data_IF_701389082090
#
_entry.id   IF_701389082090
#
_cell.length_a   1.000
_cell.length_b   1.000
_cell.length_c   1.000
_cell.angle_alpha   90.00
_cell.angle_beta   90.00
_cell.angle_gamma   90.00
#
_symmetry.space_group_name_H-M   'P 1'
#
loop_
_entity.id
_entity.type
_entity.pdbx_description
1 polymer ?
#
# COMPACT_ATOMS: atom_id res chain seq x y z
N UNK A 1 18.85 -8.19 2.03
CA UNK A 1 18.79 -8.09 3.58
C UNK A 1 18.49 -6.99 3.91
N UNK A 2 19.26 -5.85 3.41
CA UNK A 2 18.94 -4.56 3.74
C UNK A 2 18.43 -3.78 2.88
N UNK A 3 17.85 -4.34 1.84
CA UNK A 3 16.93 -4.06 1.10
C UNK A 3 15.54 -4.26 1.25
N UNK A 4 15.24 -5.26 1.87
CA UNK A 4 13.79 -5.90 2.49
C UNK A 4 13.44 -5.71 3.87
N UNK A 5 14.56 -5.30 4.81
CA UNK A 5 14.93 -4.20 6.11
C UNK A 5 14.21 -2.15 5.56
N UNK A 6 14.81 -2.21 5.09
CA UNK A 6 14.40 -0.64 4.09
C UNK A 6 13.20 -1.20 3.56
N UNK A 7 12.76 -1.51 3.16
CA UNK A 7 11.12 -1.86 2.11
C UNK A 7 10.16 -2.32 3.53
N UNK A 8 10.39 -3.20 4.34
CA UNK A 8 9.23 -3.18 5.64
C UNK A 8 9.36 -2.05 6.76
N UNK A 9 10.45 -1.84 6.80
CA UNK A 9 10.21 0.13 7.95
C UNK A 9 9.50 1.03 6.72
N UNK A 10 9.54 1.24 5.36
CA UNK A 10 8.92 1.76 4.93
C UNK A 10 7.11 1.83 5.43
N UNK A 11 6.98 0.21 4.55
CA UNK A 11 5.41 -0.02 4.78
C UNK A 11 4.92 0.01 6.19
N UNK A 12 5.66 -0.10 7.10
CA UNK A 12 5.29 -0.33 8.80
C UNK A 12 4.48 1.67 8.94
N UNK A 13 6.09 2.25 8.72
CA UNK A 13 5.99 3.57 9.05
C UNK A 13 4.67 4.04 7.95
N UNK A 14 4.81 3.94 6.29
CA UNK A 14 3.35 4.77 5.67
C UNK A 14 1.95 3.86 6.36
N UNK A 15 1.90 2.49 6.74
CA UNK A 15 0.50 2.08 7.54
C UNK A 15 0.34 2.51 8.37
N UNK A 16 1.23 2.68 9.43
CA UNK A 16 1.28 3.65 10.47
C UNK A 16 0.59 4.55 10.22
N UNK A 17 1.12 5.36 9.08
CA UNK A 17 0.81 7.15 9.18
C UNK A 17 -0.79 7.36 8.09
N UNK A 18 -0.69 6.69 7.22
CA UNK A 18 -2.08 6.41 6.55
C UNK A 18 -3.11 5.63 7.31
N UNK A 19 -3.20 5.24 8.34
CA UNK A 19 -4.22 4.80 9.32
C UNK A 19 -4.40 5.49 10.07
N UNK A 20 -3.49 6.34 10.50
CA UNK A 20 -3.82 7.99 11.07
C UNK A 20 -4.43 9.25 10.82
N UNK A 21 -3.82 9.88 9.32
CA UNK A 21 -4.17 10.50 8.78
C UNK A 21 -4.35 10.60 7.41
N UNK A 22 -4.51 9.59 6.57
CA UNK A 22 -4.70 9.12 5.45
C UNK A 22 -3.82 9.98 4.49
N UNK A 23 -2.83 10.54 4.52
CA UNK A 23 -1.69 11.37 4.28
C UNK A 23 -0.61 10.85 4.31
N UNK A 24 0.09 9.90 2.81
CA UNK A 24 0.91 9.98 3.06
C UNK A 24 2.34 10.97 2.74
N UNK A 25 2.77 11.42 3.28
CA UNK A 25 3.71 12.69 3.13
C UNK A 25 4.83 12.50 2.32
N UNK A 26 4.90 13.27 1.90
CA UNK A 26 5.78 13.63 0.29
C UNK A 26 7.73 13.44 0.83
N UNK A 27 7.56 13.94 2.25
CA UNK A 27 9.30 13.79 2.71
C UNK A 27 9.32 12.23 3.30
N UNK A 28 8.60 11.41 3.47
CA UNK A 28 8.82 10.18 3.70
C UNK A 28 8.99 9.20 2.71
N UNK A 29 7.79 9.49 1.47
CA UNK A 29 8.20 9.09 0.05
C UNK A 29 9.48 9.80 -0.57
N UNK A 30 9.64 10.78 -0.77
CA UNK A 30 10.96 11.09 -1.43
C UNK A 30 12.25 10.73 -0.68
N UNK A 31 12.33 10.76 0.84
CA UNK A 31 13.26 10.80 2.12
C UNK A 31 13.53 9.11 1.54
N UNK A 32 12.66 8.40 1.53
CA UNK A 32 12.86 6.57 1.49
C UNK A 32 13.53 6.75 0.26
N UNK A 33 12.84 7.47 -1.10
CA UNK A 33 13.63 6.91 -2.39
C UNK A 33 15.23 7.33 -2.03
N UNK A 34 15.14 8.16 -1.57
CA UNK A 34 16.68 9.09 -1.68
C UNK A 34 17.53 8.05 -1.07
N UNK A 35 17.18 7.69 0.37
CA UNK A 35 17.66 6.42 1.37
C UNK A 35 17.87 5.29 0.55
N UNK A 36 17.24 4.47 -0.41
CA UNK A 36 17.07 3.43 -1.40
C UNK A 36 18.42 4.14 -2.18
N UNK A 37 18.24 4.95 -3.36
CA UNK A 37 19.32 5.11 -3.99
C UNK A 37 20.35 5.23 -3.32
N UNK A 38 20.85 6.15 -2.30
CA UNK A 38 22.29 5.84 -1.74
C UNK A 38 22.60 4.53 -1.04
N UNK A 39 21.54 3.80 -0.53
CA UNK A 39 22.13 2.28 -0.39
C UNK A 39 22.46 1.97 -1.20
N UNK A 40 21.85 1.61 -2.36
CA UNK A 40 22.22 0.87 -3.82
C UNK A 40 23.75 1.41 -4.36
N UNK A 41 23.49 2.87 -4.81
CA UNK A 41 25.13 3.25 -5.16
C UNK A 41 25.96 3.30 -4.08
N UNK A 42 26.27 2.82 -3.40
CA UNK A 42 26.87 2.80 -1.57
C UNK A 42 27.45 1.05 -1.90
N UNK A 43 26.24 0.14 -2.35
CA UNK A 43 26.58 -0.92 -2.50
C UNK A 43 27.09 -1.51 -3.74
N UNK A 44 26.41 -1.06 -5.30
CA UNK A 44 27.01 -1.84 -6.24
C UNK A 44 27.35 -0.39 -7.09
N UNK A 45 28.13 1.00 -6.74
CA UNK A 45 28.03 1.68 -7.59
C UNK A 45 26.83 2.38 -8.85
N UNK A 46 27.35 2.13 -10.14
CA UNK A 46 26.26 2.69 -11.37
C UNK A 46 25.41 1.71 -11.67
N UNK A 47 25.69 0.35 -11.29
CA UNK A 47 24.93 -0.81 -11.54
C UNK A 47 23.45 -0.70 -10.27
N UNK A 48 23.70 -0.38 -9.24
CA UNK A 48 23.06 -0.05 -7.87
C UNK A 48 22.05 1.42 -8.41
N UNK A 49 22.44 2.31 -8.83
CA UNK A 49 21.85 2.75 -9.42
C UNK A 49 20.34 2.93 -10.53
N UNK A 50 21.26 1.42 -11.42
CA UNK A 50 20.44 1.39 -12.46
C UNK A 50 19.27 1.02 -11.73
N UNK A 51 19.44 -0.53 -10.77
CA UNK A 51 18.60 -1.14 -9.93
C UNK A 51 17.88 -0.54 -9.40
N UNK A 52 18.30 0.43 -9.09
CA UNK A 52 16.60 1.29 -8.22
C UNK A 52 15.95 2.29 -9.06
N UNK A 53 16.42 2.90 -10.38
CA UNK A 53 15.79 3.40 -11.07
C UNK A 53 14.92 2.89 -11.82
N UNK A 54 15.78 1.88 -12.20
CA UNK A 54 14.20 0.57 -12.97
C UNK A 54 13.62 -0.12 -11.81
N UNK A 55 13.79 -0.65 -10.99
CA UNK A 55 12.41 -0.90 -10.11
C UNK A 55 11.76 0.25 -9.57
N UNK A 56 12.34 1.39 -9.16
CA UNK A 56 11.09 2.46 -8.85
C UNK A 56 9.77 2.75 -10.19
N UNK A 57 10.56 2.82 -11.46
CA UNK A 57 9.80 3.01 -12.59
C UNK A 57 9.02 1.67 -12.84
N UNK A 58 9.27 0.61 -12.93
CA UNK A 58 8.74 -0.70 -12.18
C UNK A 58 7.14 -0.53 -11.02
N UNK A 59 7.45 0.20 -10.05
CA UNK A 59 6.47 0.62 -9.01
C UNK A 59 5.46 1.70 -9.51
N UNK A 60 5.87 2.32 -10.36
CA UNK A 60 5.58 3.75 -10.67
C UNK A 60 4.32 3.52 -11.62
N UNK A 61 4.63 2.75 -12.99
CA UNK A 61 4.26 2.38 -14.04
C UNK A 61 2.78 1.88 -13.79
N UNK A 62 2.17 0.62 -12.59
CA UNK A 62 1.06 0.40 -12.57
C UNK A 62 0.13 0.97 -12.25
N UNK A 63 0.71 1.66 -10.57
CA UNK A 63 0.21 2.87 -9.77
C UNK A 63 0.07 3.87 -10.64
N UNK A 64 0.26 4.71 -11.49
CA UNK A 64 0.11 5.45 -12.35
C UNK A 64 -0.96 5.36 -13.43
N UNK A 65 -1.33 4.06 -14.06
CA UNK A 65 -2.35 3.68 -14.66
C UNK A 65 -3.70 3.38 -13.31
N UNK A 66 -3.28 3.09 -12.29
CA UNK A 66 -4.62 3.44 -11.41
C UNK A 66 -4.80 4.46 -11.47
N UNK A 67 -3.70 5.29 -11.06
CA UNK A 67 -4.48 6.52 -10.47
C UNK A 67 -4.77 7.35 -11.62
N UNK A 68 -4.36 7.30 -13.15
CA UNK A 68 -5.11 7.98 -13.99
C UNK A 68 -6.77 6.94 -14.44
N UNK A 69 -7.00 5.91 -13.45
CA UNK A 69 -8.45 5.73 -13.66
C UNK A 69 -9.39 6.21 -12.55
N UNK A 70 -8.60 7.08 -11.77
CA UNK A 70 -8.89 7.78 -9.98
C UNK A 70 -8.68 6.13 -9.08
N UNK A 71 -8.57 5.49 -9.18
CA UNK A 71 -8.63 4.19 -8.34
C UNK A 71 -7.77 3.94 -7.19
N UNK A 72 -6.87 5.08 -7.28
CA UNK A 72 -5.87 4.98 -6.06
C UNK A 72 -5.35 6.19 -6.15
N UNK A 73 -5.21 6.69 -5.01
CA UNK A 73 -3.92 8.28 -4.52
C UNK A 73 -3.10 8.46 -5.15
N UNK A 74 -2.17 10.07 -5.25
CA UNK A 74 -1.30 10.27 -6.01
C UNK A 74 -0.30 9.91 -4.90
N UNK A 75 -0.59 10.20 -3.56
CA UNK A 75 0.19 9.13 -2.12
C UNK A 75 0.55 7.77 -2.31
N UNK A 76 0.08 7.03 -2.65
CA UNK A 76 0.38 5.56 -2.97
C UNK A 76 1.16 5.27 -4.18
N UNK A 77 1.19 6.36 -5.19
CA UNK A 77 1.85 6.04 -6.36
C UNK A 77 3.55 6.37 -6.23
N UNK A 78 3.96 7.47 -5.49
CA UNK A 78 5.14 7.62 -5.31
C UNK A 78 5.34 7.15 -4.05
N UNK A 79 4.49 6.14 -2.93
CA UNK A 79 5.24 4.97 -2.43
C UNK A 79 5.48 4.13 -3.21
N UNK A 80 4.82 3.65 -4.23
CA UNK A 80 5.15 1.97 -4.60
C UNK A 80 6.91 2.59 -5.59
N UNK A 81 7.16 3.71 -5.78
CA UNK A 81 7.97 4.35 -6.89
C UNK A 81 9.20 4.27 -5.69
N UNK A 82 9.06 4.28 -4.44
CA UNK A 82 9.87 4.28 -3.33
C UNK A 82 10.26 2.92 -2.70
N UNK A 83 9.24 2.12 -2.47
CA UNK A 83 9.22 0.78 -2.38
C UNK A 83 10.59 -0.05 -3.85
N UNK A 84 9.65 0.20 -5.05
CA UNK A 84 10.46 -0.14 -6.20
C UNK A 84 11.80 -0.17 -6.28
N UNK A 85 12.33 1.58 -5.58
CA UNK A 85 13.57 1.77 -5.91
C UNK A 85 14.87 0.92 -4.46
N UNK A 86 13.84 0.07 -3.31
CA UNK A 86 14.17 -0.66 -2.70
C UNK A 86 14.19 -2.19 -2.89
N UNK A 87 13.48 -2.23 -3.63
CA UNK A 87 12.96 -4.01 -3.76
C UNK A 87 13.71 -4.31 -5.04
N UNK A 88 13.58 -3.73 -6.14
CA UNK A 88 13.77 -3.78 -7.47
C UNK A 88 12.69 -4.21 -7.85
N UNK A 89 12.53 -4.28 -9.44
CA UNK A 89 11.49 -4.77 -10.24
C UNK A 89 10.66 -6.23 -10.14
N UNK A 90 11.05 -7.99 -9.92
CA UNK A 90 10.55 -8.34 -9.47
C UNK A 90 9.62 -8.45 -8.42
N UNK A 91 9.61 -8.37 -7.60
CA UNK A 91 9.46 -7.87 -5.81
C UNK A 91 8.17 -7.10 -5.91
N UNK A 92 8.63 -5.86 -6.58
CA UNK A 92 7.39 -4.44 -6.41
C UNK A 92 6.22 -5.59 -7.34
N UNK A 93 6.37 -5.61 -8.90
CA UNK A 93 5.05 -6.13 -9.27
C UNK A 93 4.78 -7.46 -8.29
N UNK A 94 5.34 -8.33 -7.92
CA UNK A 94 4.69 -9.23 -7.12
C UNK A 94 3.86 -8.65 -5.99
N UNK A 95 4.49 -7.74 -5.40
CA UNK A 95 3.64 -6.88 -4.27
C UNK A 95 2.92 -6.02 -5.00
N UNK A 96 2.74 -5.35 -6.02
CA UNK A 96 1.59 -4.89 -6.64
C UNK A 96 0.29 -5.85 -6.87
N UNK A 97 0.53 -7.16 -7.22
CA UNK A 97 -0.41 -8.14 -7.70
C UNK A 97 -1.24 -8.34 -6.27
N UNK A 98 -0.36 -8.78 -5.07
CA UNK A 98 -0.77 -9.37 -4.29
C UNK A 98 -1.84 -7.97 -3.91
N UNK A 99 -1.23 -7.06 -3.61
CA UNK A 99 -1.78 -6.07 -3.16
C UNK A 99 -3.49 -5.29 -3.68
N UNK A 100 -3.40 -5.58 -5.22
CA UNK A 100 -4.49 -5.64 -5.76
C UNK A 100 -5.93 -7.34 -5.48
N UNK A 101 -5.33 -8.22 -5.29
CA UNK A 101 -6.03 -9.11 -4.83
C UNK A 101 -6.49 -9.03 -3.27
N UNK A 102 -5.64 -8.19 -2.62
CA UNK A 102 -6.16 -8.21 -1.06
C UNK A 102 -7.23 -7.24 -1.25
N UNK A 103 -7.09 -6.30 -2.27
CA UNK A 103 -7.40 -4.70 -2.27
C UNK A 103 -8.96 -5.06 -2.27
N UNK A 104 -9.04 -6.32 -3.52
CA UNK A 104 -10.44 -6.62 -4.15
C UNK A 104 -11.04 -7.63 -3.51
N UNK A 105 -10.62 -8.40 -2.29
CA UNK A 105 -11.01 -8.94 -1.61
C UNK A 105 -11.96 -8.50 -0.32
N UNK A 106 -11.18 -7.42 0.11
CA UNK A 106 -11.30 -6.04 1.53
C UNK A 106 -12.82 -5.44 0.83
N UNK A 107 -12.80 -5.17 -0.73
CA UNK A 107 -13.90 -4.42 -1.26
C UNK A 107 -15.12 -5.23 -1.47
N UNK A 108 -14.96 -6.56 -1.50
CA UNK A 108 -15.83 -7.26 -1.56
C UNK A 108 -16.37 -7.81 -0.06
N UNK A 109 -15.40 -7.99 0.83
CA UNK A 109 -16.11 -8.21 1.76
C UNK A 109 -16.86 -7.00 2.38
N UNK A 110 -16.41 -5.46 2.40
CA UNK A 110 -16.80 -4.52 2.40
C UNK A 110 -18.37 -4.52 2.04
N UNK A 111 -18.61 -4.41 0.75
CA UNK A 111 -19.92 -4.82 -0.06
C UNK A 111 -20.92 -5.54 0.54
N UNK A 112 -20.13 -7.02 0.42
CA UNK A 112 -21.34 -7.90 1.27
C UNK A 112 -21.74 -7.73 2.78
N UNK A 113 -20.82 -7.17 3.86
CA UNK A 113 -20.72 -6.18 4.94
C UNK A 113 -22.00 -5.13 5.27
N UNK A 114 -21.81 -4.31 4.04
CA UNK A 114 -22.43 -3.23 3.94
C UNK A 114 -23.74 -3.58 3.42
N UNK A 115 -24.29 -4.63 2.39
CA UNK A 115 -25.44 -4.84 2.58
C UNK A 115 -26.26 -6.00 3.58
N UNK A 116 -25.43 -6.78 4.36
CA UNK A 116 -25.97 -7.76 5.31
C UNK A 116 -26.26 -6.77 6.75
N UNK A 117 -25.65 -5.63 6.43
CA UNK A 117 -26.22 -4.69 7.80
C UNK A 117 -27.35 -3.43 6.71
N UNK A 118 -27.45 -3.10 6.15
CA UNK A 118 -28.75 -2.31 5.58
C UNK A 118 -29.75 -3.53 5.70
N UNK A 119 -29.62 -4.46 5.04
CA UNK A 119 -30.64 -5.81 5.19
C UNK A 119 -30.98 -6.08 6.42
N UNK A 120 -30.10 -5.68 7.94
CA UNK A 120 -30.10 -6.12 8.99
C UNK A 120 -30.71 -5.22 10.22
N UNK A 121 -30.35 -3.64 9.44
CA UNK A 121 -30.33 -2.82 10.18
C UNK A 121 -32.13 -2.59 9.92
N UNK A 122 -32.72 -2.66 9.00
CA UNK A 122 -33.89 -3.27 8.94
C UNK A 122 -35.05 -4.16 10.02
N UNK A 123 -33.86 -4.70 10.46
CA UNK A 123 -34.43 -5.68 11.42
C UNK A 123 -33.86 -5.13 12.71
N UNK A 124 -34.08 -4.02 13.26
CA UNK A 124 -33.80 -3.45 14.41
C UNK A 124 -33.17 -3.85 15.89
N UNK A 125 -32.42 -3.04 16.75
CA UNK A 125 -32.31 -3.41 17.91
C UNK A 125 -31.26 -3.64 18.88
N UNK A 126 -30.51 -4.99 18.29
CA UNK A 126 -29.38 -5.36 19.00
C UNK A 126 -27.79 -5.45 18.95
N UNK A 127 -27.45 -4.56 18.22
CA UNK A 127 -25.71 -4.91 18.12
C UNK A 127 -25.06 -3.37 17.25
N UNK A 128 -24.82 -2.88 19.09
CA UNK A 128 -24.13 -1.75 19.07
C UNK A 128 -22.19 -2.16 18.67
N UNK A 129 -21.94 -3.53 18.83
CA UNK A 129 -20.93 -4.25 18.47
C UNK A 129 -20.18 -4.15 17.12
N UNK A 130 -21.54 -3.69 16.02
CA UNK A 130 -21.54 -4.01 14.39
C UNK A 130 -21.61 -2.31 14.28
N UNK A 131 -22.24 -1.53 14.73
CA UNK A 131 -22.01 0.16 14.60
C UNK A 131 -20.74 0.61 14.73
N UNK A 132 -20.12 -0.25 15.37
CA UNK A 132 -18.51 0.24 16.14
C UNK A 132 -17.40 -0.12 15.18
N UNK A 133 -17.84 -1.51 14.38
CA UNK A 133 -17.15 -1.93 13.42
C UNK A 133 -17.45 -1.07 12.11
N UNK A 134 -18.29 -0.79 12.07
CA UNK A 134 -19.03 0.02 11.24
C UNK A 134 -18.40 1.40 10.55
N UNK A 135 -18.16 2.19 12.22
CA UNK A 135 -17.93 3.37 12.59
C UNK A 135 -16.33 3.79 12.26
N UNK A 136 -15.52 2.76 12.40
CA UNK A 136 -13.78 2.10 11.57
C UNK A 136 -13.47 2.09 10.43
N UNK A 137 -14.58 2.24 9.41
CA UNK A 137 -15.17 2.20 7.87
C UNK A 137 -15.70 3.25 7.61
N UNK A 138 -16.31 4.12 8.83
CA UNK A 138 -17.53 5.10 7.96
C UNK A 138 -16.42 6.58 7.66
N UNK A 139 -14.87 6.70 7.91
CA UNK A 139 -13.83 7.43 7.70
C UNK A 139 -14.24 7.53 6.05
N UNK A 140 -14.88 8.59 5.49
CA UNK A 140 -14.47 8.43 3.86
C UNK A 140 -14.87 7.33 3.15
N UNK A 141 -15.09 7.74 1.94
CA UNK A 141 -15.36 7.31 0.67
C UNK A 141 -14.02 6.54 0.03
N UNK A 142 -13.11 6.51 0.78
CA UNK A 142 -11.62 6.25 -0.11
C UNK A 142 -11.67 5.32 1.10
N UNK A 143 -10.76 3.90 1.09
CA UNK A 143 -10.53 2.90 1.18
C UNK A 143 -8.67 3.07 1.40
N UNK A 144 -8.02 2.76 2.56
CA UNK A 144 -6.47 2.51 2.69
C UNK A 144 -6.14 2.10 1.60
N UNK A 145 -5.15 1.93 0.77
CA UNK A 145 -4.80 0.95 0.10
C UNK A 145 -3.83 0.53 0.70
N UNK A 146 -3.05 0.93 1.95
CA UNK A 146 -2.07 0.76 2.58
C UNK A 146 -2.30 -0.75 3.24
N UNK A 147 -3.91 -0.64 3.31
CA UNK A 147 -4.28 -1.92 4.29
C UNK A 147 -4.49 -3.24 3.37
N UNK A 148 -4.42 -3.31 2.16
CA UNK A 148 -4.11 -4.65 1.45
C UNK A 148 -2.37 -4.51 1.21
N UNK A 149 -1.98 -3.51 1.22
CA UNK A 149 -0.19 -3.34 0.97
C UNK A 149 0.19 -4.42 1.93
N UNK A 150 -0.05 -3.96 3.36
CA UNK A 150 0.88 -4.60 4.55
C UNK A 150 0.44 -6.16 4.55
N UNK A 151 -0.81 -6.83 4.18
CA UNK A 151 -0.77 -8.16 3.68
C UNK A 151 -0.11 -8.38 3.31
N UNK A 152 -0.06 -8.00 1.60
CA UNK A 152 0.37 -8.12 0.82
C UNK A 152 2.31 -8.10 1.01
N UNK A 153 2.84 -7.45 1.62
CA UNK A 153 4.41 -7.49 1.96
C UNK A 153 4.34 -8.59 2.52
N UNK A 154 3.75 -8.56 3.91
CA UNK A 154 3.95 -10.65 4.63
C UNK A 154 3.94 -11.24 3.65
N UNK A 155 3.14 -11.63 2.74
CA UNK A 155 2.54 -13.27 1.58
C UNK A 155 4.52 -13.12 1.08
N UNK A 156 4.34 -11.93 0.21
CA UNK A 156 5.71 -11.49 -0.55
C UNK A 156 6.96 -12.30 0.01
N UNK A 157 7.02 -11.86 1.37
CA UNK A 157 8.27 -12.17 2.01
C UNK A 157 8.59 -13.25 3.03
N UNK A 158 7.19 -14.17 3.46
CA UNK A 158 7.33 -15.85 4.08
C UNK A 158 6.84 -16.12 2.72
N UNK A 159 7.35 -16.22 1.62
CA UNK A 159 7.24 -17.42 0.66
C UNK A 159 8.08 -16.48 -0.38
#
# INVERSE_FOLDING_TARGET
MLEQLGACVLVVIAFATDVRSMRIPNWLTGGSFAAALLAHVLAAGVGGLQFALVGAVAGLVPLVTMYAIKGVGAGDVKLFAALGAWLGTSDIIQLFVYSILYAGALGVLMLVIRRLLVVGAAMRESWGAVVAVSGLFAGGTRFPFMLAVAPAAVTCWLF
#
